data_IF_974756495801
#
_entry.id   IF_974756495801
#
_cell.length_a   1.000
_cell.length_b   1.000
_cell.length_c   1.000
_cell.angle_alpha   90.00
_cell.angle_beta   90.00
_cell.angle_gamma   90.00
#
_symmetry.space_group_name_H-M   'P 1'
#
loop_
_entity.id
_entity.type
_entity.pdbx_description
1 polymer ?
#
# COMPACT_ATOMS: atom_id res chain seq x y z
N UNK A 1 -6.45 2.93 -3.08
CA UNK A 1 -7.57 3.58 -2.98
C UNK A 1 -8.18 2.72 -3.56
N UNK A 2 -9.30 3.32 -4.73
CA UNK A 2 -10.30 2.75 -5.53
C UNK A 2 -10.03 1.89 -6.67
N UNK A 3 -8.79 1.55 -7.01
CA UNK A 3 -8.55 0.45 -7.73
C UNK A 3 -8.94 -0.67 -7.07
N UNK A 4 -8.50 -1.11 -5.77
CA UNK A 4 -8.39 -2.26 -5.04
C UNK A 4 -10.31 -1.98 -4.06
N UNK A 5 -10.59 -1.16 -3.95
CA UNK A 5 -11.71 -0.96 -2.89
C UNK A 5 -11.30 -1.14 -2.04
N UNK A 6 -9.89 -0.54 -1.23
CA UNK A 6 -9.66 -0.81 0.14
C UNK A 6 -9.18 0.62 0.47
N UNK A 7 -9.00 1.15 1.94
CA UNK A 7 -8.77 1.80 2.93
C UNK A 7 -7.75 1.56 3.20
N UNK A 8 -6.51 3.02 3.30
CA UNK A 8 -5.42 2.45 3.45
C UNK A 8 -5.52 3.14 5.10
N UNK A 9 -4.87 2.36 6.62
CA UNK A 9 -4.95 3.07 7.93
C UNK A 9 -3.53 3.23 8.01
N UNK A 10 -3.08 4.79 7.99
CA UNK A 10 -1.85 5.03 8.54
C UNK A 10 -1.74 5.26 9.94
N UNK A 11 -0.25 5.34 10.49
CA UNK A 11 -0.37 5.44 11.73
C UNK A 11 -0.19 6.20 12.28
N UNK A 12 -0.43 7.22 13.65
CA UNK A 12 -0.68 8.12 14.07
C UNK A 12 0.92 8.92 13.70
N UNK A 13 0.94 9.96 13.40
CA UNK A 13 2.54 11.00 13.15
C UNK A 13 3.46 10.34 11.66
N UNK A 14 2.41 9.84 10.27
CA UNK A 14 3.29 9.17 9.38
C UNK A 14 2.88 10.18 8.58
N UNK A 15 4.44 10.82 7.90
CA UNK A 15 4.84 11.38 6.56
C UNK A 15 4.32 11.02 5.72
N UNK A 16 3.02 10.66 5.15
CA UNK A 16 2.60 10.84 3.63
C UNK A 16 3.00 11.37 2.60
N UNK A 17 4.48 12.51 2.74
CA UNK A 17 4.66 13.33 1.71
C UNK A 17 5.38 12.87 0.74
N UNK A 18 6.08 11.62 0.56
CA UNK A 18 7.17 10.93 -0.17
C UNK A 18 6.07 10.72 -1.68
N UNK A 19 6.61 11.06 -2.93
CA UNK A 19 6.09 10.04 -3.79
C UNK A 19 7.01 9.00 -4.16
N UNK A 20 5.77 8.07 -4.47
CA UNK A 20 6.21 6.80 -5.35
C UNK A 20 5.92 7.01 -6.44
N UNK A 21 6.62 6.74 -7.31
CA UNK A 21 6.75 6.66 -9.00
C UNK A 21 6.50 4.65 -9.34
N UNK A 22 5.69 4.25 -9.68
CA UNK A 22 5.56 2.93 -9.91
C UNK A 22 4.57 2.57 -11.13
N UNK A 23 4.73 2.21 -12.13
CA UNK A 23 4.23 1.54 -13.01
C UNK A 23 3.53 -0.12 -12.62
N UNK A 24 2.51 -0.25 -12.91
CA UNK A 24 1.33 -1.33 -12.08
C UNK A 24 0.48 -1.78 -13.12
N UNK A 25 0.19 -2.84 -14.18
CA UNK A 25 -0.72 -3.25 -14.34
C UNK A 25 -1.92 -3.67 -13.56
N UNK A 26 -3.14 -3.25 -13.58
CA UNK A 26 -4.15 -3.31 -13.70
C UNK A 26 -4.92 -4.55 -12.77
N UNK A 27 -4.47 -5.27 -13.66
CA UNK A 27 -4.38 -7.17 -13.37
C UNK A 27 -3.86 -7.67 -12.66
N UNK A 28 -2.84 -7.26 -11.80
CA UNK A 28 -1.82 -7.36 -10.57
C UNK A 28 -2.61 -7.04 -9.29
N UNK A 29 -2.44 -8.56 -8.87
CA UNK A 29 -2.99 -8.43 -7.33
C UNK A 29 -2.72 -7.24 -6.33
N UNK A 30 -3.58 -6.86 -5.34
CA UNK A 30 -2.71 -5.79 -4.44
C UNK A 30 -2.12 -6.18 -3.80
N UNK A 31 -2.06 -7.40 -2.99
CA UNK A 31 -0.54 -8.08 -2.23
C UNK A 31 0.58 -8.41 -3.08
N UNK A 32 0.66 -8.27 -4.63
CA UNK A 32 2.24 -8.17 -4.68
C UNK A 32 2.84 -6.92 -5.63
N UNK A 33 1.88 -5.92 -5.47
CA UNK A 33 1.85 -4.41 -4.96
C UNK A 33 2.40 -3.91 -3.77
N UNK A 34 1.56 -4.52 -2.71
CA UNK A 34 2.10 -3.93 -1.63
C UNK A 34 3.45 -4.63 -1.16
N UNK A 35 3.51 -5.88 -1.84
CA UNK A 35 4.92 -6.51 -1.55
C UNK A 35 5.96 -6.24 -2.32
N UNK A 36 6.27 -5.35 -3.72
CA UNK A 36 6.86 -4.67 -4.18
C UNK A 36 6.93 -3.41 -3.38
N UNK A 37 6.10 -2.60 -3.20
CA UNK A 37 6.21 -1.82 -2.02
C UNK A 37 7.22 -1.33 -0.76
N UNK A 38 6.85 -2.88 -0.11
CA UNK A 38 7.60 -3.22 0.91
C UNK A 38 8.92 -3.26 0.43
N UNK A 39 9.69 -4.18 -0.25
CA UNK A 39 10.62 -4.23 -0.53
C UNK A 39 11.82 -3.27 -1.68
N UNK A 40 10.60 -2.22 -2.12
CA UNK A 40 11.32 -0.80 -2.60
C UNK A 40 11.56 0.34 -1.29
N UNK A 41 10.43 0.13 -0.50
CA UNK A 41 10.49 1.16 0.51
C UNK A 41 10.94 0.97 1.74
N UNK A 42 10.80 -0.23 2.35
CA UNK A 42 10.99 -0.77 3.53
C UNK A 42 9.29 -0.24 4.15
N UNK A 43 8.54 -0.17 3.86
CA UNK A 43 7.05 -0.23 4.15
C UNK A 43 6.90 -1.40 4.93
N UNK A 44 5.84 -1.39 5.93
CA UNK A 44 5.06 -3.04 6.14
C UNK A 44 3.51 -2.87 6.23
N UNK A 45 3.06 -3.49 5.47
CA UNK A 45 1.54 -3.67 5.21
C UNK A 45 0.82 -4.98 5.42
N UNK A 46 -0.41 -4.80 6.86
CA UNK A 46 -1.12 -5.56 6.96
C UNK A 46 -2.64 -5.51 6.20
N UNK A 47 -2.83 -6.82 5.80
CA UNK A 47 -4.49 -6.73 4.99
C UNK A 47 -5.41 -6.95 5.97
N UNK A 48 -6.55 -6.68 6.54
CA UNK A 48 -7.61 -6.72 7.17
C UNK A 48 -8.82 -6.94 6.28
N UNK A 49 -9.45 -7.64 6.14
CA UNK A 49 -10.19 -7.31 4.69
C UNK A 49 -10.19 -6.21 3.59
N UNK A 50 -11.16 -5.34 3.75
CA UNK A 50 -11.21 -4.36 2.55
C UNK A 50 -10.02 -3.12 3.28
N UNK A 51 -9.40 -2.82 4.44
CA UNK A 51 -8.63 -2.17 5.45
C UNK A 51 -6.90 -2.75 5.28
N UNK A 52 -6.45 -1.99 4.67
CA UNK A 52 -4.76 -2.18 4.77
C UNK A 52 -4.16 -1.41 6.21
N UNK A 53 -3.61 -1.67 6.69
CA UNK A 53 -2.44 -0.91 8.05
C UNK A 53 -1.19 -1.27 7.23
N UNK A 54 -0.62 0.24 7.88
CA UNK A 54 0.91 0.42 7.43
C UNK A 54 1.45 0.53 8.35
N UNK A 55 2.28 0.27 8.93
CA UNK A 55 3.59 -0.23 9.97
C UNK A 55 4.72 0.36 9.72
#
# INVERSE_FOLDING_TARGET
ERWYNVKFIYPSGFKNNEKAFFSVNRTVKLSSVLKALERTYGLHFQIYGKEVLIK
#
